data_IF_430424526634
#
_entry.id   IF_430424526634
#
_cell.length_a   1.000
_cell.length_b   1.000
_cell.length_c   1.000
_cell.angle_alpha   90.00
_cell.angle_beta   90.00
_cell.angle_gamma   90.00
#
_symmetry.space_group_name_H-M   'P 1'
#
loop_
_entity.id
_entity.type
_entity.pdbx_description
1 polymer ?
#
# COMPACT_ATOMS: atom_id res chain seq x y z
N UNK A 1 7.18 -22.14 5.90
CA UNK A 1 7.12 -22.87 4.12
C UNK A 1 7.64 -22.25 3.59
N UNK A 2 9.09 -22.33 2.97
CA UNK A 2 10.00 -22.20 2.05
C UNK A 2 10.76 -23.10 0.62
N UNK A 3 11.69 -22.90 0.57
CA UNK A 3 12.16 -23.76 -0.78
C UNK A 3 13.19 -24.77 -0.26
N UNK A 4 13.54 -24.27 1.41
CA UNK A 4 13.53 -25.79 2.41
C UNK A 4 13.13 -26.44 2.50
N UNK A 5 11.75 -26.37 2.05
CA UNK A 5 10.53 -27.56 2.81
C UNK A 5 10.45 -28.33 1.63
N UNK A 6 11.16 -28.07 0.18
CA UNK A 6 10.53 -28.81 -0.58
C UNK A 6 9.56 -28.69 -1.84
N UNK A 7 9.22 -26.65 -1.55
CA UNK A 7 8.42 -26.22 -2.11
C UNK A 7 8.99 -25.60 -2.84
N UNK A 8 9.03 -25.53 -4.61
CA UNK A 8 9.90 -24.60 -5.55
C UNK A 8 8.94 -23.66 -6.25
N UNK A 9 9.26 -23.32 -7.30
CA UNK A 9 8.36 -21.90 -8.15
C UNK A 9 6.96 -22.24 -8.54
N UNK A 10 7.09 -23.71 -8.55
CA UNK A 10 5.95 -24.16 -9.10
C UNK A 10 4.94 -24.79 -8.60
N UNK A 11 4.99 -24.65 -7.35
CA UNK A 11 4.74 -25.45 -6.17
C UNK A 11 3.77 -24.46 -5.32
N UNK A 12 4.21 -23.01 -5.34
CA UNK A 12 3.27 -22.25 -4.69
C UNK A 12 3.52 -20.93 -5.40
N UNK A 13 2.75 -19.79 -5.32
CA UNK A 13 2.90 -18.61 -5.63
C UNK A 13 3.70 -17.53 -5.14
N UNK A 14 4.66 -17.74 -5.26
CA UNK A 14 5.94 -16.86 -5.04
C UNK A 14 6.28 -15.24 -5.32
N UNK A 15 6.29 -14.56 -5.11
CA UNK A 15 6.66 -13.09 -5.00
C UNK A 15 7.63 -13.03 -6.05
N UNK A 16 7.76 -12.46 -7.20
CA UNK A 16 8.74 -11.97 -7.71
C UNK A 16 10.16 -11.57 -7.17
N UNK A 17 11.19 -11.63 -6.92
CA UNK A 17 12.19 -10.46 -6.48
C UNK A 17 12.16 -8.84 -6.85
N UNK A 18 11.96 -9.01 -8.53
CA UNK A 18 12.29 -7.97 -8.90
C UNK A 18 11.23 -7.56 -8.87
N UNK A 19 9.89 -7.55 -8.09
CA UNK A 19 8.49 -6.73 -7.99
C UNK A 19 9.15 -5.57 -6.79
N UNK A 20 9.18 -5.61 -5.86
CA UNK A 20 9.85 -4.85 -5.07
C UNK A 20 10.96 -3.89 -5.32
N UNK A 21 11.98 -4.85 -6.16
CA UNK A 21 13.06 -3.81 -6.58
C UNK A 21 12.74 -2.56 -7.74
N UNK A 22 11.73 -2.89 -8.30
CA UNK A 22 10.57 -2.17 -9.96
C UNK A 22 10.26 -1.02 -8.90
N UNK A 23 9.41 -1.60 -7.86
CA UNK A 23 8.29 -0.85 -7.25
C UNK A 23 9.70 0.06 -6.31
N UNK A 24 10.48 -0.09 -5.66
CA UNK A 24 11.37 1.08 -5.06
C UNK A 24 11.74 2.01 -5.94
N UNK A 25 12.47 1.60 -7.30
CA UNK A 25 12.75 2.68 -8.64
C UNK A 25 11.58 3.22 -8.60
N UNK A 26 10.68 2.77 -8.75
CA UNK A 26 9.18 4.23 -9.13
C UNK A 26 8.77 5.04 -8.21
N UNK A 27 9.23 4.59 -6.89
CA UNK A 27 8.99 5.18 -5.95
C UNK A 27 9.93 6.67 -5.73
N UNK A 28 11.54 5.82 -6.34
CA UNK A 28 12.25 6.91 -6.10
C UNK A 28 12.06 8.27 -6.99
N UNK A 29 11.25 7.88 -8.04
CA UNK A 29 10.24 9.20 -9.45
C UNK A 29 9.68 9.78 -9.27
N UNK A 30 9.51 11.42 -9.69
CA UNK A 30 8.42 12.33 -9.27
C UNK A 30 6.99 11.77 -9.57
N UNK A 31 6.94 10.72 -10.03
CA UNK A 31 5.64 10.20 -10.17
C UNK A 31 4.82 9.97 -8.75
N UNK A 32 5.69 8.93 -7.88
CA UNK A 32 5.44 8.73 -6.70
C UNK A 32 5.91 9.39 -5.28
N UNK A 33 5.74 11.06 -5.93
CA UNK A 33 6.31 12.10 -4.73
C UNK A 33 5.20 11.94 -3.59
N UNK A 34 3.94 12.14 -4.51
CA UNK A 34 2.61 12.45 -3.52
C UNK A 34 2.91 11.17 -2.48
N UNK A 35 3.09 10.33 -2.17
CA UNK A 35 3.46 9.20 -1.54
C UNK A 35 4.39 9.25 -0.21
N UNK A 36 5.70 10.64 -0.50
CA UNK A 36 6.44 10.41 0.40
C UNK A 36 5.76 10.71 1.65
N UNK A 37 6.56 9.74 2.93
CA UNK A 37 6.24 9.93 4.16
C UNK A 37 4.92 9.02 4.58
N UNK A 38 4.68 8.57 3.40
CA UNK A 38 3.20 7.47 3.44
C UNK A 38 3.57 5.58 3.44
N UNK A 39 3.35 4.55 4.17
CA UNK A 39 3.31 3.26 4.39
C UNK A 39 3.00 2.84 2.97
N UNK A 40 3.23 2.05 2.07
CA UNK A 40 2.83 1.40 0.72
C UNK A 40 3.31 0.19 0.78
N UNK A 41 2.82 -0.65 -0.36
CA UNK A 41 3.09 -2.41 -0.43
C UNK A 41 3.53 -2.57 -1.72
N UNK A 42 4.72 -3.17 -2.10
CA UNK A 42 4.72 -3.45 -3.86
C UNK A 42 4.02 -4.50 -4.56
N UNK A 43 2.98 -4.79 -4.07
CA UNK A 43 2.17 -5.81 -4.36
C UNK A 43 0.98 -5.24 -4.30
N UNK A 44 0.93 -3.61 -4.01
CA UNK A 44 -0.19 -2.72 -4.68
C UNK A 44 -0.01 -2.39 -6.28
N UNK A 45 -1.27 -1.96 -6.70
CA UNK A 45 -1.03 -1.83 -8.57
C UNK A 45 -0.64 -0.04 -8.54
N UNK A 46 0.02 0.31 -9.83
CA UNK A 46 1.11 1.27 -9.91
C UNK A 46 -0.70 2.35 -10.05
N UNK A 47 -1.08 1.80 -11.10
CA UNK A 47 -1.97 2.77 -11.93
C UNK A 47 -3.26 3.12 -11.06
N UNK A 48 -3.88 2.32 -10.21
CA UNK A 48 -4.42 2.33 -8.90
C UNK A 48 -3.98 3.63 -8.12
N UNK A 49 -3.04 3.19 -8.03
CA UNK A 49 -2.46 4.31 -6.38
C UNK A 49 -2.41 5.68 -7.19
N UNK A 50 -1.99 5.79 -8.94
CA UNK A 50 -1.54 7.13 -9.42
C UNK A 50 -3.15 7.92 -9.60
N UNK A 51 -4.24 7.10 -9.62
CA UNK A 51 -5.86 7.36 -10.10
C UNK A 51 -6.25 7.58 -8.86
N UNK A 52 -5.88 6.91 -7.84
CA UNK A 52 -6.36 7.09 -6.31
C UNK A 52 -5.57 8.33 -5.44
N UNK A 53 -4.68 9.22 -6.33
CA UNK A 53 -3.57 10.45 -5.67
C UNK A 53 -4.25 11.20 -4.96
N UNK A 54 -5.40 12.18 -5.56
CA UNK A 54 -6.29 12.60 -4.88
C UNK A 54 -7.03 12.65 -3.59
N UNK A 55 -7.57 11.38 -3.59
CA UNK A 55 -8.38 10.95 -2.72
C UNK A 55 -7.40 10.61 -1.50
N UNK A 56 -6.15 10.11 -1.69
CA UNK A 56 -4.68 10.10 -0.32
C UNK A 56 -4.28 11.12 -0.09
N UNK A 57 -4.28 12.26 -1.23
CA UNK A 57 -3.76 13.51 -0.63
C UNK A 57 -5.16 13.89 0.11
N UNK A 58 -6.14 14.48 0.14
CA UNK A 58 -7.10 14.72 0.38
C UNK A 58 -7.40 14.17 1.91
N UNK A 59 -7.78 13.21 1.85
CA UNK A 59 -7.99 12.36 2.96
C UNK A 59 -6.69 11.51 3.88
N UNK A 60 -5.48 11.84 3.93
CA UNK A 60 -4.44 11.97 4.18
C UNK A 60 -4.27 10.59 4.54
N UNK A 61 -4.69 9.52 3.95
CA UNK A 61 -4.68 7.77 3.97
C UNK A 61 -3.26 7.47 4.05
N UNK A 62 -2.56 6.34 4.23
CA UNK A 62 -1.68 5.57 3.93
C UNK A 62 -0.71 6.31 5.26
N UNK A 63 -0.90 7.07 6.13
CA UNK A 63 0.09 7.74 7.29
C UNK A 63 -0.39 6.68 8.40
N UNK A 64 0.64 6.00 8.70
CA UNK A 64 0.95 6.06 9.91
C UNK A 64 1.05 6.71 10.96
N UNK A 65 -0.19 6.57 12.00
CA UNK A 65 -0.01 7.69 13.06
C UNK A 65 -0.58 7.80 14.17
N UNK A 66 -0.31 8.42 15.18
CA UNK A 66 -1.60 8.03 16.62
C UNK A 66 -2.82 9.26 15.72
N UNK A 67 -4.29 8.95 15.86
CA UNK A 67 -5.32 9.33 15.82
C UNK A 67 -6.13 9.54 17.33
N UNK A 68 -6.47 11.11 17.53
CA UNK A 68 -7.33 11.05 18.94
C UNK A 68 -8.22 10.32 18.17
N UNK A 69 -8.65 10.36 20.01
CA UNK A 69 -10.31 9.63 19.99
C UNK A 69 -11.60 10.47 19.13
N UNK A 70 -11.52 11.52 19.33
CA UNK A 70 -12.35 12.59 18.66
C UNK A 70 -12.67 12.00 17.15
N UNK A 71 -11.31 12.03 16.28
CA UNK A 71 -11.06 11.46 15.14
C UNK A 71 -11.80 10.14 15.11
N UNK A 72 -11.33 9.59 15.67
CA UNK A 72 -12.02 7.92 15.30
C UNK A 72 -13.66 7.76 15.04
N UNK A 73 -14.25 8.74 16.31
CA UNK A 73 -15.60 8.71 16.33
C UNK A 73 -16.32 9.15 15.00
N UNK A 74 -15.47 10.25 14.80
CA UNK A 74 -15.85 10.74 13.46
C UNK A 74 -15.82 10.16 12.05
N UNK A 75 -14.74 9.22 12.20
CA UNK A 75 -14.14 8.32 11.08
C UNK A 75 -15.42 6.83 11.22
N UNK A 76 -15.20 6.40 12.21
CA UNK A 76 -16.65 5.18 12.08
C UNK A 76 -18.00 5.87 11.89
N UNK A 77 -18.10 7.03 11.85
CA UNK A 77 -19.32 7.77 11.35
C UNK A 77 -19.85 7.55 9.98
N UNK A 78 -18.35 7.20 8.92
CA UNK A 78 -18.87 7.89 7.88
C UNK A 78 -18.49 6.70 6.80
N UNK A 79 -18.43 5.28 7.85
CA UNK A 79 -18.27 4.12 7.12
C UNK A 79 -18.45 2.52 7.15
N UNK A 80 -19.45 2.82 7.71
CA UNK A 80 -20.22 1.73 8.11
C UNK A 80 -21.11 0.65 7.69
N UNK A 81 -21.53 1.05 6.47
CA UNK A 81 -22.59 0.65 6.09
C UNK A 81 -22.30 0.01 4.22
N UNK A 82 -20.89 -0.48 3.78
CA UNK A 82 -20.18 -1.04 2.55
C UNK A 82 -19.51 -2.44 3.33
N UNK A 83 -19.57 -2.95 3.94
CA UNK A 83 -18.84 -4.68 3.82
C UNK A 83 -20.09 -5.17 3.69
#
# INVERSE_FOLDING_TARGET
IGRDNGHDVDTMPWDDVQLPGQFAVWLASPEAEFLKGRFVWANWDVDELLDGKERILKENLLKIGLVGKAEWAIALRRNTWKL
#
